data_IF_145211158542
#
_entry.id   IF_145211158542
#
_cell.length_a   1.000
_cell.length_b   1.000
_cell.length_c   1.000
_cell.angle_alpha   90.00
_cell.angle_beta   90.00
_cell.angle_gamma   90.00
#
_symmetry.space_group_name_H-M   'P 1'
#
loop_
_entity.id
_entity.type
_entity.pdbx_description
1 polymer ?
#
# COMPACT_ATOMS: atom_id res chain seq x y z
N UNK A 1 -17.00 -46.25 -44.36
CA UNK A 1 -17.36 -44.99 -44.60
C UNK A 1 -18.53 -44.65 -43.28
N UNK A 2 -18.21 -44.75 -41.65
CA UNK A 2 -18.96 -44.44 -40.61
C UNK A 2 -19.45 -42.97 -40.81
N UNK A 3 -20.58 -42.47 -41.58
CA UNK A 3 -21.15 -41.01 -40.87
C UNK A 3 -21.80 -40.63 -39.52
N UNK A 4 -20.74 -39.78 -39.03
CA UNK A 4 -21.52 -39.36 -37.13
C UNK A 4 -22.49 -38.08 -37.88
N UNK A 5 -23.62 -38.85 -37.08
CA UNK A 5 -25.13 -37.76 -37.05
C UNK A 5 -24.49 -36.60 -36.11
N UNK A 6 -24.84 -35.56 -36.46
CA UNK A 6 -24.49 -33.67 -35.68
C UNK A 6 -26.01 -33.95 -34.62
N UNK A 7 -26.06 -33.77 -33.46
CA UNK A 7 -26.71 -34.04 -32.31
C UNK A 7 -27.27 -32.21 -32.61
N UNK A 8 -28.29 -31.77 -32.86
CA UNK A 8 -28.90 -31.07 -32.33
C UNK A 8 -29.14 -30.20 -31.25
N UNK A 9 -28.26 -28.77 -31.48
CA UNK A 9 -28.27 -27.87 -30.32
C UNK A 9 -29.52 -27.22 -30.04
N UNK A 10 -29.83 -27.67 -28.53
CA UNK A 10 -31.16 -26.87 -28.00
C UNK A 10 -30.91 -25.77 -27.05
N UNK A 11 -31.57 -24.99 -27.50
CA UNK A 11 -31.88 -23.42 -27.11
C UNK A 11 -31.78 -23.20 -25.99
N UNK A 12 -30.80 -22.60 -24.94
CA UNK A 12 -30.74 -22.34 -23.38
C UNK A 12 -32.13 -20.89 -23.39
N UNK A 13 -33.11 -21.90 -22.60
CA UNK A 13 -34.48 -20.85 -22.45
C UNK A 13 -34.13 -19.30 -21.86
N UNK A 14 -34.08 -18.23 -21.64
CA UNK A 14 -33.54 -17.16 -21.32
C UNK A 14 -34.48 -17.15 -19.55
N UNK A 15 -34.28 -16.92 -18.92
CA UNK A 15 -34.76 -17.15 -17.49
C UNK A 15 -34.38 -15.90 -16.93
N UNK A 16 -35.26 -15.28 -16.84
CA UNK A 16 -35.53 -13.59 -16.39
C UNK A 16 -35.13 -13.23 -14.89
N UNK A 17 -34.20 -12.58 -14.51
CA UNK A 17 -33.81 -12.55 -12.60
C UNK A 17 -35.33 -11.89 -12.40
N UNK A 18 -35.61 -12.64 -11.03
CA UNK A 18 -37.00 -12.74 -10.26
C UNK A 18 -36.29 -11.17 -9.12
N UNK A 19 -37.00 -10.28 -9.30
CA UNK A 19 -37.27 -9.07 -8.36
C UNK A 19 -37.47 -9.60 -7.22
N UNK A 20 -37.04 -9.53 -6.20
CA UNK A 20 -37.30 -8.86 -4.76
C UNK A 20 -35.99 -8.52 -3.52
N UNK A 21 -35.89 -7.43 -3.35
CA UNK A 21 -35.09 -7.44 -2.44
C UNK A 21 -34.85 -5.20 -2.35
N UNK A 22 -36.54 -5.33 -1.22
CA UNK A 22 -36.51 -4.11 -0.78
C UNK A 22 -37.27 -4.21 0.49
N UNK A 23 -36.82 -3.60 1.48
CA UNK A 23 -37.30 -3.15 2.57
C UNK A 23 -36.70 -4.25 4.08
N UNK A 24 -35.89 -3.97 5.00
CA UNK A 24 -36.41 -2.85 5.91
C UNK A 24 -35.46 -2.01 6.68
N UNK A 25 -35.74 -0.65 6.56
CA UNK A 25 -34.76 0.42 7.54
C UNK A 25 -35.59 0.59 8.93
N UNK A 26 -35.24 0.41 10.10
CA UNK A 26 -35.71 1.15 10.82
C UNK A 26 -34.23 0.92 12.19
N UNK A 27 -34.15 2.44 12.60
CA UNK A 27 -32.73 2.59 13.24
C UNK A 27 -32.79 2.60 14.49
N UNK A 28 -31.72 2.43 15.25
CA UNK A 28 -31.14 2.78 16.73
C UNK A 28 -29.97 3.33 16.77
N UNK A 29 -29.81 4.77 16.50
CA UNK A 29 -28.34 5.15 16.59
C UNK A 29 -28.00 5.24 18.30
N UNK A 30 -27.47 4.53 18.52
CA UNK A 30 -26.08 4.73 19.39
C UNK A 30 -24.88 5.09 19.27
N UNK A 31 -24.34 6.14 19.48
CA UNK A 31 -23.47 7.12 19.56
C UNK A 31 -22.31 6.57 20.27
N UNK A 32 -21.70 5.54 19.72
CA UNK A 32 -20.15 4.97 20.43
C UNK A 32 -18.88 6.12 20.00
N UNK A 33 -18.57 6.71 21.13
CA UNK A 33 -16.99 7.35 21.04
C UNK A 33 -16.19 6.41 20.45
N UNK A 34 -16.30 7.11 18.79
CA UNK A 34 -15.50 6.50 17.55
C UNK A 34 -14.04 7.25 17.87
N UNK A 35 -13.68 6.12 19.16
CA UNK A 35 -11.76 6.39 18.62
C UNK A 35 -11.63 5.74 17.31
N UNK A 36 -11.63 7.47 16.46
CA UNK A 36 -11.05 6.95 15.05
C UNK A 36 -9.69 6.93 14.94
N UNK A 37 -9.59 5.31 14.66
CA UNK A 37 -8.04 4.78 14.23
C UNK A 37 -7.43 5.11 13.82
N UNK A 38 -6.30 5.87 13.55
CA UNK A 38 -5.28 6.25 13.31
C UNK A 38 -5.09 5.74 11.77
N UNK A 39 -5.50 6.55 11.33
CA UNK A 39 -5.31 6.04 9.44
C UNK A 39 -4.30 6.31 8.70
N UNK A 40 -3.06 5.70 8.75
CA UNK A 40 -2.31 5.68 8.06
C UNK A 40 -2.29 5.73 6.54
N UNK A 41 -1.78 6.56 6.20
CA UNK A 41 -1.63 6.93 4.40
C UNK A 41 -0.30 7.33 3.86
N UNK A 42 -0.06 6.24 3.33
CA UNK A 42 1.64 6.57 2.54
C UNK A 42 1.34 6.65 1.02
N UNK A 43 1.91 7.85 0.39
CA UNK A 43 1.96 7.25 -1.09
C UNK A 43 3.65 6.18 -1.24
N UNK A 44 3.62 5.66 -2.40
CA UNK A 44 5.15 5.10 -3.31
C UNK A 44 6.28 5.80 -2.34
N UNK A 45 7.39 5.69 -1.52
CA UNK A 45 8.23 6.15 -0.86
C UNK A 45 9.25 6.09 -1.82
N UNK A 46 10.19 6.63 -1.83
CA UNK A 46 11.75 6.41 -2.77
C UNK A 46 12.03 5.64 -1.56
N UNK A 47 12.37 4.61 -2.44
CA UNK A 47 13.61 3.68 -1.85
C UNK A 47 14.91 4.11 -1.90
N UNK A 48 15.96 3.43 -0.91
CA UNK A 48 17.67 3.31 -1.28
C UNK A 48 18.01 5.08 -0.10
N UNK A 49 19.33 5.06 -1.03
CA UNK A 49 20.17 5.86 -0.26
C UNK A 49 19.18 7.58 -0.43
N UNK A 50 18.32 7.45 -1.26
CA UNK A 50 17.44 8.72 -1.55
C UNK A 50 16.84 9.43 -0.21
N UNK A 51 16.52 8.50 0.92
CA UNK A 51 16.29 8.63 1.99
C UNK A 51 16.75 8.20 3.10
N UNK A 52 18.15 7.94 3.12
CA UNK A 52 19.41 7.77 3.72
C UNK A 52 19.00 8.28 5.55
N UNK A 53 19.04 9.73 5.45
CA UNK A 53 18.93 10.27 6.46
C UNK A 53 17.58 11.03 6.78
N UNK A 54 16.74 10.16 5.94
CA UNK A 54 15.31 10.94 6.23
C UNK A 54 14.57 10.44 6.76
N UNK A 55 13.24 11.35 7.25
CA UNK A 55 12.20 10.51 8.09
C UNK A 55 10.77 11.20 7.77
N UNK A 56 9.79 10.43 7.74
CA UNK A 56 8.57 10.89 7.26
C UNK A 56 7.68 11.43 8.64
N UNK A 57 7.61 12.37 8.42
CA UNK A 57 6.39 12.96 9.44
C UNK A 57 5.25 12.95 9.16
N UNK A 58 3.96 11.94 9.46
CA UNK A 58 2.65 11.46 8.85
C UNK A 58 1.69 12.45 10.10
N UNK A 59 1.28 13.40 9.39
CA UNK A 59 0.25 13.90 10.53
C UNK A 59 -1.13 13.21 10.17
N UNK A 60 -1.98 13.46 11.32
CA UNK A 60 -3.25 12.99 11.64
C UNK A 60 -4.20 13.85 10.08
N UNK A 61 -4.86 12.53 9.13
CA UNK A 61 -5.19 13.01 8.20
C UNK A 61 -6.24 13.96 8.48
N UNK A 62 -7.03 13.85 9.76
CA UNK A 62 -8.31 14.48 10.22
C UNK A 62 -8.01 16.05 10.00
N UNK A 63 -6.72 16.48 10.51
CA UNK A 63 -6.21 17.91 10.92
C UNK A 63 -5.75 18.64 9.39
N UNK A 64 -5.51 17.81 8.38
CA UNK A 64 -5.05 18.86 6.89
C UNK A 64 -6.11 20.20 6.88
N UNK A 65 -5.38 20.66 6.44
CA UNK A 65 -4.28 21.10 5.96
C UNK A 65 -3.00 20.90 6.87
N UNK A 66 -2.00 20.74 6.86
CA UNK A 66 -0.69 20.70 7.72
C UNK A 66 0.29 22.17 6.57
N UNK A 67 0.92 22.78 7.12
CA UNK A 67 2.17 23.77 7.28
C UNK A 67 2.69 24.01 7.81
N UNK A 68 4.12 24.62 7.06
CA UNK A 68 5.59 24.66 7.79
C UNK A 68 5.47 25.07 9.20
N UNK A 69 4.29 26.09 9.33
CA UNK A 69 4.27 26.81 10.60
C UNK A 69 3.73 25.89 11.60
N UNK A 70 2.98 24.77 11.25
CA UNK A 70 2.17 23.72 12.19
C UNK A 70 3.77 22.95 12.78
N UNK A 71 4.33 22.53 12.24
CA UNK A 71 5.77 21.74 12.36
C UNK A 71 6.69 22.19 13.19
N UNK A 72 6.98 23.60 13.19
CA UNK A 72 7.81 24.28 13.61
C UNK A 72 7.94 24.06 14.78
N UNK A 73 6.85 24.92 15.71
CA UNK A 73 6.95 24.67 17.10
C UNK A 73 7.30 23.07 17.61
N UNK A 74 6.72 22.27 17.07
CA UNK A 74 6.53 20.43 17.69
C UNK A 74 8.20 20.16 17.61
N UNK A 75 8.80 20.70 16.14
CA UNK A 75 10.38 20.18 15.58
C UNK A 75 10.92 21.07 16.53
N UNK A 76 11.11 22.23 16.84
CA UNK A 76 11.94 23.31 17.88
C UNK A 76 12.37 22.53 19.48
N UNK A 77 11.16 21.97 19.58
CA UNK A 77 11.18 20.93 20.99
C UNK A 77 12.05 20.13 21.19
N UNK A 78 12.43 19.19 19.22
CA UNK A 78 12.88 17.89 19.56
C UNK A 78 14.12 17.67 19.14
N UNK A 79 14.05 18.58 17.57
CA UNK A 79 15.76 18.86 16.69
C UNK A 79 16.11 19.82 16.90
N UNK A 80 17.45 19.64 17.49
CA UNK A 80 18.33 21.10 16.80
C UNK A 80 18.51 21.58 15.47
N UNK A 81 17.98 22.75 15.38
CA UNK A 81 18.37 23.73 13.74
C UNK A 81 19.25 23.44 13.16
N UNK A 82 20.47 23.40 13.84
CA UNK A 82 22.05 23.02 12.96
C UNK A 82 21.57 21.47 12.74
N UNK A 83 21.12 20.58 13.08
CA UNK A 83 20.75 19.08 12.53
C UNK A 83 20.18 18.94 11.65
N UNK A 84 19.18 20.22 11.59
CA UNK A 84 18.28 19.81 10.12
C UNK A 84 19.01 20.54 8.76
N UNK A 85 18.35 19.38 7.84
CA UNK A 85 18.84 19.74 6.72
C UNK A 85 17.87 20.26 5.54
N UNK A 86 16.94 19.49 5.67
CA UNK A 86 15.33 20.37 4.90
C UNK A 86 13.74 19.55 5.64
N UNK A 87 13.11 20.39 5.23
CA UNK A 87 11.87 19.77 5.55
C UNK A 87 10.79 20.45 4.79
N UNK A 88 10.18 19.41 4.27
CA UNK A 88 8.59 20.03 3.47
C UNK A 88 7.67 18.92 2.97
N UNK A 89 6.55 19.38 2.54
CA UNK A 89 5.30 18.40 2.04
C UNK A 89 6.18 17.41 1.28
N UNK A 90 5.13 16.44 1.10
CA UNK A 90 5.75 15.13 0.53
C UNK A 90 4.82 14.52 -0.26
N UNK A 91 4.25 14.92 -1.67
CA UNK A 91 3.10 14.60 -2.13
C UNK A 91 1.64 14.56 -1.47
N UNK A 92 1.64 13.96 -0.41
CA UNK A 92 0.07 14.23 0.52
C UNK A 92 0.34 15.48 1.09
N UNK A 93 -0.54 16.21 1.59
CA UNK A 93 -0.78 17.29 2.39
C UNK A 93 -0.40 17.30 3.68
N UNK A 94 -0.65 15.90 4.15
CA UNK A 94 -0.22 15.21 5.67
C UNK A 94 0.81 14.79 5.54
N UNK A 95 1.80 14.87 4.93
CA UNK A 95 3.14 14.09 4.78
C UNK A 95 4.09 14.83 4.33
N UNK A 96 4.78 14.77 5.29
CA UNK A 96 6.21 15.92 5.16
C UNK A 96 7.60 15.13 5.43
N UNK A 97 8.16 14.98 4.96
CA UNK A 97 9.48 14.98 4.78
C UNK A 97 10.66 15.68 5.52
N UNK A 98 11.36 15.20 6.36
CA UNK A 98 12.42 15.66 7.08
C UNK A 98 13.65 15.12 7.11
N UNK A 99 14.65 15.49 6.78
CA UNK A 99 16.01 15.01 6.56
C UNK A 99 16.93 15.95 7.12
N UNK A 100 17.59 15.07 7.84
CA UNK A 100 18.59 15.71 9.05
C UNK A 100 19.85 15.48 8.30
N UNK A 101 21.26 15.90 9.05
CA UNK A 101 22.45 15.89 8.99
C UNK A 101 23.50 14.66 9.16
N UNK A 102 22.94 14.09 10.57
CA UNK A 102 23.33 12.66 10.45
C UNK A 102 23.15 11.54 11.15
N UNK A 103 23.17 10.16 10.60
CA UNK A 103 22.27 9.47 11.01
C UNK A 103 22.03 8.85 12.81
N UNK A 104 22.65 9.80 13.33
CA UNK A 104 22.47 9.54 14.87
C UNK A 104 21.28 10.31 15.34
N UNK A 105 21.64 11.28 14.59
CA UNK A 105 19.86 12.53 14.69
C UNK A 105 18.47 11.50 14.38
N UNK A 106 18.73 11.29 13.20
CA UNK A 106 17.86 10.29 12.55
C UNK A 106 17.27 9.26 13.58
N UNK A 107 18.26 8.27 13.96
CA UNK A 107 18.08 7.58 15.04
C UNK A 107 16.96 7.85 16.43
N UNK A 108 17.78 8.87 16.75
CA UNK A 108 17.55 9.47 18.29
C UNK A 108 15.87 10.14 17.96
N UNK A 109 15.45 11.03 16.58
CA UNK A 109 14.21 11.57 16.57
C UNK A 109 12.89 9.91 16.25
N UNK A 110 13.85 8.67 15.44
CA UNK A 110 12.76 7.98 15.47
C UNK A 110 12.59 7.01 16.55
N UNK A 111 13.23 6.94 17.85
CA UNK A 111 13.25 6.30 18.87
C UNK A 111 12.09 7.42 20.14
N UNK A 112 11.39 8.71 19.28
CA UNK A 112 10.52 9.04 19.98
C UNK A 112 9.04 8.85 19.38
N UNK A 113 9.25 7.70 18.49
CA UNK A 113 8.48 7.16 17.50
C UNK A 113 6.99 8.18 17.05
N UNK A 114 6.56 9.14 17.86
CA UNK A 114 5.56 10.25 17.69
C UNK A 114 5.85 11.99 18.02
N UNK A 115 5.24 12.96 17.58
CA UNK A 115 5.20 14.26 18.46
C UNK A 115 3.70 14.96 18.04
N UNK A 116 3.53 15.97 18.73
CA UNK A 116 2.09 16.47 18.78
C UNK A 116 2.49 17.97 17.60
N UNK A 117 1.34 17.54 16.56
CA UNK A 117 1.40 18.97 15.53
C UNK A 117 0.14 18.76 15.68
N UNK A 118 -0.26 20.40 15.42
CA UNK A 118 -1.94 20.80 15.46
C UNK A 118 -2.81 19.97 16.84
N UNK A 119 -1.99 19.70 18.07
CA UNK A 119 -2.61 19.07 19.01
C UNK A 119 -2.93 17.99 18.86
N UNK A 120 -2.29 16.96 17.66
CA UNK A 120 -2.55 15.67 16.79
C UNK A 120 -1.46 15.15 16.96
N UNK A 121 -1.60 13.94 16.98
CA UNK A 121 -0.71 12.77 17.04
C UNK A 121 -0.02 12.85 15.18
N UNK A 122 1.52 13.03 15.17
CA UNK A 122 1.90 12.74 14.18
C UNK A 122 2.96 11.76 13.90
N UNK A 123 2.94 10.37 13.40
CA UNK A 123 4.32 9.70 13.56
C UNK A 123 5.84 9.77 12.85
N UNK A 124 6.32 9.54 13.88
CA UNK A 124 7.67 9.54 12.82
C UNK A 124 8.47 7.88 12.49
N UNK A 125 8.12 8.11 10.89
CA UNK A 125 8.43 7.36 10.39
C UNK A 125 9.74 7.08 9.63
N UNK A 126 10.67 5.38 9.70
CA UNK A 126 12.18 5.69 8.75
C UNK A 126 11.58 6.14 7.50
N UNK A 127 12.02 7.39 7.34
CA UNK A 127 12.18 7.57 5.11
C UNK A 127 12.47 6.41 4.43
N UNK A 128 14.05 5.87 5.64
CA UNK A 128 14.70 4.59 4.67
C UNK A 128 14.01 3.13 5.07
N UNK A 129 13.27 3.32 5.31
CA UNK A 129 13.07 1.64 6.54
C UNK A 129 11.41 1.45 5.90
N UNK A 130 10.56 2.02 4.89
CA UNK A 130 9.15 2.29 4.37
C UNK A 130 8.93 1.05 3.79
N UNK A 131 8.19 0.04 4.25
CA UNK A 131 8.24 -0.99 3.55
C UNK A 131 7.15 -0.18 2.28
N UNK A 132 7.98 -1.16 1.70
CA UNK A 132 7.42 -0.75 0.07
C UNK A 132 5.90 -1.41 -0.94
N UNK A 133 5.25 -0.70 -0.57
CA UNK A 133 4.24 -0.69 -0.94
C UNK A 133 3.56 -1.54 -2.23
N UNK A 134 3.36 -2.27 -2.84
CA UNK A 134 3.79 -2.94 -3.74
C UNK A 134 2.14 -4.22 -4.26
N UNK A 135 1.60 -4.07 -5.63
CA UNK A 135 0.80 -5.33 -5.95
C UNK A 135 1.23 -6.26 -6.75
N UNK A 136 0.48 -7.73 -6.21
CA UNK A 136 0.67 -8.84 -7.34
C UNK A 136 -0.77 -9.14 -7.33
N UNK A 137 -0.57 -9.50 -8.94
CA UNK A 137 -1.89 -9.49 -9.77
C UNK A 137 -1.89 -11.16 -9.93
N UNK A 138 -2.94 -11.37 -10.32
CA UNK A 138 -3.66 -13.03 -11.28
C UNK A 138 -3.26 -13.28 -9.82
N UNK A 139 -3.00 -13.33 -8.45
CA UNK A 139 -2.89 -14.57 -7.31
C UNK A 139 -4.86 -15.23 -7.34
N UNK A 140 -5.18 -16.43 -7.43
CA UNK A 140 -6.17 -16.95 -7.52
C UNK A 140 -6.75 -17.35 -5.81
N UNK A 141 -7.72 -16.81 -5.70
CA UNK A 141 -8.72 -16.27 -4.59
C UNK A 141 -8.12 -17.55 -3.02
N UNK A 142 -7.78 -19.01 -3.73
CA UNK A 142 -7.44 -20.04 -2.94
C UNK A 142 -6.13 -20.00 -2.84
N UNK A 143 -5.34 -19.32 -3.24
CA UNK A 143 -3.91 -19.13 -2.78
C UNK A 143 -3.23 -18.92 -1.41
N UNK A 144 -3.10 -19.50 -0.47
CA UNK A 144 -2.69 -18.77 1.19
C UNK A 144 -1.82 -17.70 1.16
N UNK A 145 -2.30 -16.72 1.85
CA UNK A 145 -1.35 -15.55 2.26
C UNK A 145 0.21 -16.00 2.41
N UNK A 146 0.24 -17.23 3.26
CA UNK A 146 1.75 -17.88 3.51
C UNK A 146 2.72 -18.13 2.47
N UNK A 147 2.04 -18.78 1.16
CA UNK A 147 2.86 -18.87 0.21
C UNK A 147 3.00 -17.79 -0.40
N UNK A 148 2.39 -17.04 -0.40
CA UNK A 148 2.16 -15.56 -1.27
C UNK A 148 3.60 -15.05 -0.30
N UNK A 149 4.09 -14.74 0.93
CA UNK A 149 4.77 -14.22 1.53
C UNK A 149 6.24 -14.93 1.21
N UNK A 150 6.20 -16.28 1.40
CA UNK A 150 7.29 -17.11 1.11
C UNK A 150 7.82 -16.82 -0.23
N UNK A 151 6.73 -16.42 -1.17
CA UNK A 151 7.64 -16.55 -2.75
C UNK A 151 8.71 -14.97 -3.00
N UNK A 152 8.44 -13.77 -1.28
CA UNK A 152 8.59 -12.59 -1.58
C UNK A 152 10.17 -13.03 -0.69
N UNK A 153 10.47 -13.98 -0.05
CA UNK A 153 11.36 -13.99 1.31
C UNK A 153 12.48 -13.47 0.89
N UNK A 154 13.53 -14.24 -0.40
CA UNK A 154 14.02 -13.66 -0.79
C UNK A 154 14.79 -12.04 -0.75
N UNK A 155 13.68 -11.64 -1.15
CA UNK A 155 13.64 -9.76 -1.26
C UNK A 155 13.40 -9.10 0.30
N UNK A 156 12.80 -9.85 0.95
CA UNK A 156 12.77 -8.79 2.39
C UNK A 156 11.89 -9.58 2.97
N UNK A 157 11.35 -8.96 4.17
CA UNK A 157 9.87 -9.14 5.00
C UNK A 157 9.00 -8.81 4.92
N UNK A 158 8.09 -9.41 4.67
CA UNK A 158 6.82 -8.79 4.16
C UNK A 158 6.17 -8.54 5.65
N UNK A 159 5.63 -7.05 6.16
CA UNK A 159 5.18 -6.75 6.94
C UNK A 159 3.40 -7.17 6.93
N UNK A 160 2.59 -6.94 5.52
CA UNK A 160 1.27 -7.33 5.80
C UNK A 160 0.89 -7.84 3.91
N UNK A 161 -0.34 -8.13 3.89
CA UNK A 161 -0.76 -8.93 2.66
C UNK A 161 -2.06 -8.53 2.70
N UNK A 162 -2.25 -7.80 2.22
CA UNK A 162 -3.95 -7.29 2.08
C UNK A 162 -4.75 -8.25 0.71
N UNK A 163 -5.76 -8.34 0.82
CA UNK A 163 -6.59 -8.91 -0.27
C UNK A 163 -7.60 -7.55 -1.25
N UNK A 164 -7.43 -7.11 -2.22
CA UNK A 164 -7.92 -6.29 -2.77
C UNK A 164 -9.20 -6.24 -2.96
N UNK A 165 -10.34 -5.38 -2.79
CA UNK A 165 -11.69 -5.74 -2.74
C UNK A 165 -12.50 -4.73 -4.10
N UNK A 166 -13.42 -5.04 -4.50
CA UNK A 166 -13.97 -4.49 -5.60
C UNK A 166 -14.58 -3.11 -4.75
N UNK A 167 -14.61 -1.96 -5.50
CA UNK A 167 -14.87 -0.46 -5.31
C UNK A 167 -16.55 -0.28 -5.93
N UNK A 168 -17.25 -0.96 -6.19
CA UNK A 168 -18.78 -1.42 -6.67
C UNK A 168 -19.53 -1.82 -5.93
N UNK A 169 -20.83 -0.75 -5.58
CA UNK A 169 -21.21 -0.68 -4.33
C UNK A 169 -22.10 -1.84 -4.04
N UNK A 170 -22.35 -2.11 -3.24
CA UNK A 170 -22.86 -3.36 -2.77
C UNK A 170 -21.97 -4.98 -3.00
N UNK A 171 -21.09 -4.66 -3.48
CA UNK A 171 -19.97 -5.60 -4.09
C UNK A 171 -18.89 -5.13 -2.78
N UNK A 172 -18.38 -4.46 -1.87
CA UNK A 172 -18.02 -3.79 -1.22
C UNK A 172 -16.74 -5.29 -0.42
N UNK A 173 -17.31 -6.33 -0.25
CA UNK A 173 -16.88 -7.09 0.71
C UNK A 173 -16.21 -8.41 -0.29
N UNK A 174 -16.22 -8.44 -1.75
CA UNK A 174 -15.87 -9.20 -2.82
C UNK A 174 -14.70 -9.43 -3.12
N UNK A 175 -13.71 -9.94 -2.89
CA UNK A 175 -12.13 -9.95 -3.53
C UNK A 175 -11.99 -10.10 -4.50
N UNK A 176 -11.01 -9.67 -5.11
CA UNK A 176 -10.37 -9.43 -6.64
C UNK A 176 -8.75 -10.53 -6.08
N UNK A 177 -8.52 -10.85 -7.99
CA UNK A 177 -7.51 -11.64 -7.80
C UNK A 177 -6.20 -10.95 -7.33
N UNK A 178 -6.40 -9.64 -7.22
CA UNK A 178 -5.04 -8.93 -6.59
C UNK A 178 -4.79 -8.79 -4.96
N UNK A 179 -3.56 -8.93 -4.61
CA UNK A 179 -2.72 -8.64 -3.05
C UNK A 179 -2.07 -7.79 -3.17
N UNK A 180 -2.30 -6.80 -2.55
CA UNK A 180 -1.63 -5.70 -1.80
C UNK A 180 -0.42 -6.06 -0.60
N UNK A 181 0.91 -6.11 -0.42
CA UNK A 181 1.88 -6.20 -0.30
C UNK A 181 2.91 -4.91 0.62
N UNK A 182 2.89 -5.06 1.55
CA UNK A 182 4.27 -4.19 2.27
C UNK A 182 5.09 -4.98 2.76
N UNK A 183 6.27 -4.71 2.18
CA UNK A 183 7.74 -5.70 2.27
C UNK A 183 8.93 -4.41 2.56
N UNK A 184 9.25 -4.81 3.45
CA UNK A 184 10.39 -4.46 4.16
C UNK A 184 11.71 -5.20 3.42
N UNK A 185 12.21 -4.56 2.55
CA UNK A 185 13.30 -4.67 1.13
C UNK A 185 14.80 -5.13 1.90
N UNK A 186 15.58 -6.80 1.73
CA UNK A 186 16.90 -6.78 2.35
C UNK A 186 18.05 -5.50 1.73
N UNK A 187 18.50 -5.34 2.74
CA UNK A 187 20.21 -4.22 2.03
C UNK A 187 20.65 -4.94 0.95
N UNK A 188 20.67 -3.70 -0.20
CA UNK A 188 20.81 -4.23 -1.43
C UNK A 188 20.19 -4.34 -2.37
N UNK A 189 18.99 -4.83 -1.85
CA UNK A 189 17.74 -5.37 -2.82
C UNK A 189 16.68 -3.69 -2.88
N UNK A 190 16.62 -3.46 -4.12
CA UNK A 190 16.10 -1.98 -5.01
C UNK A 190 14.83 -2.82 -5.34
N UNK A 191 13.85 -1.65 -5.42
CA UNK A 191 12.05 -1.95 -6.39
C UNK A 191 12.36 -2.53 -7.63
N UNK A 192 13.25 -1.90 -8.41
CA UNK A 192 13.60 -2.42 -9.52
C UNK A 192 14.22 -3.76 -9.09
N UNK A 193 14.49 -4.57 -8.65
CA UNK A 193 15.61 -6.12 -8.56
C UNK A 193 14.44 -6.60 -8.23
N UNK A 194 13.43 -6.52 -7.83
CA UNK A 194 12.27 -7.03 -7.88
C UNK A 194 11.25 -7.69 -8.76
N UNK A 195 11.23 -9.14 -8.99
CA UNK A 195 10.71 -9.67 -10.34
C UNK A 195 9.31 -9.20 -10.95
N UNK A 196 9.44 -9.06 -12.34
CA UNK A 196 7.78 -8.08 -12.74
C UNK A 196 7.06 -9.48 -12.94
N UNK A 197 7.46 -10.48 -12.97
CA UNK A 197 6.36 -12.09 -12.83
C UNK A 197 7.44 -13.37 -12.25
N UNK A 198 6.88 -13.66 -11.16
CA UNK A 198 7.33 -14.77 -10.72
C UNK A 198 6.05 -16.20 -10.71
N UNK A 199 6.78 -17.32 -9.98
CA UNK A 199 5.54 -18.29 -9.67
C UNK A 199 5.16 -18.96 -8.14
N UNK A 200 4.39 -18.29 -7.99
CA UNK A 200 3.10 -19.45 -6.44
C UNK A 200 2.73 -20.28 -7.08
N UNK A 201 3.22 -21.69 -6.11
CA UNK A 201 2.29 -22.71 -6.57
C UNK A 201 1.98 -22.93 -7.76
N UNK A 202 3.31 -22.75 -8.59
CA UNK A 202 3.19 -22.97 -10.36
C UNK A 202 2.30 -22.22 -11.12
N UNK A 203 1.42 -20.86 -10.64
CA UNK A 203 0.57 -20.14 -11.09
C UNK A 203 2.07 -18.87 -11.29
N UNK A 204 1.84 -18.23 -12.68
CA UNK A 204 2.56 -17.18 -12.77
C UNK A 204 1.39 -16.33 -12.41
N UNK A 205 2.20 -14.88 -11.25
CA UNK A 205 1.77 -13.92 -11.35
C UNK A 205 2.43 -12.37 -11.80
N UNK A 206 1.85 -11.23 -11.66
CA UNK A 206 2.30 -10.58 -11.63
C UNK A 206 2.56 -9.46 -10.93
N UNK A 207 4.20 -8.40 -10.36
CA UNK A 207 4.10 -8.05 -9.65
C UNK A 207 4.14 -6.27 -10.30
N UNK A 208 3.23 -5.43 -9.60
CA UNK A 208 3.42 -4.10 -9.87
C UNK A 208 4.27 -3.37 -8.84
N UNK A 209 5.41 -2.77 -9.02
CA UNK A 209 6.01 -1.55 -8.01
C UNK A 209 5.64 -0.13 -8.50
N UNK A 210 5.09 0.49 -7.83
CA UNK A 210 4.63 2.20 -8.02
C UNK A 210 5.93 2.68 -7.97
N UNK A 211 6.08 3.56 -9.74
CA UNK A 211 7.59 3.82 -9.52
C UNK A 211 8.10 3.45 -10.60
N UNK A 212 8.27 1.97 -10.38
CA UNK A 212 8.83 1.32 -11.65
C UNK A 212 8.56 1.16 -13.02
N UNK A 213 8.99 0.82 -14.03
CA UNK A 213 8.71 0.97 -15.36
C UNK A 213 8.25 -0.68 -15.74
N UNK A 214 6.99 -0.65 -16.11
CA UNK A 214 6.30 -1.69 -16.31
C UNK A 214 7.33 -2.36 -17.64
N UNK A 215 7.17 -3.75 -17.18
CA UNK A 215 7.81 -4.69 -18.11
C UNK A 215 6.55 -4.92 -19.59
N UNK A 216 6.83 -5.00 -21.16
CA UNK A 216 6.12 -5.65 -22.01
C UNK A 216 5.65 -6.72 -21.67
N UNK A 217 4.16 -7.80 -21.38
CA UNK A 217 3.96 -9.07 -21.55
C UNK A 217 4.69 -9.86 -22.59
N UNK A 218 4.83 -9.38 -23.68
CA UNK A 218 4.79 -10.20 -25.12
C UNK A 218 6.24 -9.79 -25.35
N UNK A 219 7.19 -9.26 -25.36
CA UNK A 219 9.00 -8.66 -25.66
C UNK A 219 9.46 -8.71 -24.45
N UNK A 220 8.76 -9.13 -22.94
CA UNK A 220 9.51 -8.67 -22.08
C UNK A 220 10.65 -7.32 -21.56
N UNK A 221 10.39 -6.59 -22.54
CA UNK A 221 11.29 -5.10 -22.01
C UNK A 221 11.02 -4.16 -21.33
N UNK A 222 11.90 -3.90 -20.39
CA UNK A 222 10.82 -2.70 -19.51
C UNK A 222 10.87 -1.23 -20.26
N UNK A 223 10.02 -0.43 -19.75
CA UNK A 223 9.78 0.74 -20.64
C UNK A 223 8.76 0.32 -21.94
N UNK A 224 8.25 -0.72 -22.24
CA UNK A 224 7.34 -0.52 -23.24
C UNK A 224 6.43 -1.16 -23.01
N UNK A 225 4.97 -1.02 -23.49
CA UNK A 225 3.74 -1.55 -23.45
C UNK A 225 2.76 -2.27 -24.11
#
# INVERSE_FOLDING_TARGET
MAALEMGSVKEISTAKPSREYSDIISASASSAPSTTEYKILLPPLPNGKLLENSLILHGDPSARPYRIDDFGPALKKIINPNELASLGAFQYNHLWLLTVRSAKEKERLLQLREIQVKNKTCLIIDGNKTALSMKVHWVPSSVPDANVASAFSTFGKIKSIVRDKWHYSGFEEVETTTRILSIELNEGVTADSLPHQLKILGTTVLVSVPGRAPQCLRCRQVGHV
#
